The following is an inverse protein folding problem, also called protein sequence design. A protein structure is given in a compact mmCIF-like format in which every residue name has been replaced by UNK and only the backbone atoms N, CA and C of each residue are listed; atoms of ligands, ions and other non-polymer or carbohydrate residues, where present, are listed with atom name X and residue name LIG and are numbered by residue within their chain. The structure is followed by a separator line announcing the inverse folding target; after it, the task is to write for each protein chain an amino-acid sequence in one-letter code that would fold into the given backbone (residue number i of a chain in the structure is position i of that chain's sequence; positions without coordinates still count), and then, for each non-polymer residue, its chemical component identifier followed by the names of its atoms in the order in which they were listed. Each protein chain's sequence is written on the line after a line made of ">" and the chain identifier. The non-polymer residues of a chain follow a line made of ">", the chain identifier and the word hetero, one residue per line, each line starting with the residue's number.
data_IF_826099009753
#
_entry.id   IF_826099009753
#
_cell.length_a   1.000
_cell.length_b   1.000
_cell.length_c   1.000
_cell.angle_alpha   90.00
_cell.angle_beta   90.00
_cell.angle_gamma   90.00
#
_symmetry.space_group_name_H-M   'P 1'
#
loop_
_entity.id
_entity.type
_entity.pdbx_description
1 polymer ?
#
# COMPACT_ATOMS: atom_id res chain seq x y z
N UNK A 1 -12.02 -19.77 -17.47
CA UNK A 1 -12.46 -18.53 -16.86
C UNK A 1 -13.76 -17.31 -17.07
N UNK A 2 -14.31 -17.06 -16.37
CA UNK A 2 -15.39 -16.43 -16.48
C UNK A 2 -14.76 -15.18 -16.43
N UNK A 3 -16.05 -14.04 -17.06
CA UNK A 3 -16.42 -12.90 -16.62
C UNK A 3 -15.78 -12.81 -15.34
N UNK A 4 -16.63 -12.72 -14.47
CA UNK A 4 -16.75 -12.80 -13.47
C UNK A 4 -15.65 -13.36 -12.87
N UNK A 5 -14.88 -13.92 -13.03
CA UNK A 5 -13.88 -14.91 -12.33
C UNK A 5 -12.34 -13.50 -12.61
N UNK A 6 -12.59 -13.01 -13.55
CA UNK A 6 -11.97 -11.94 -14.13
C UNK A 6 -12.06 -10.85 -13.09
N UNK A 7 -13.17 -10.46 -12.75
CA UNK A 7 -13.82 -9.08 -12.29
C UNK A 7 -13.67 -9.43 -10.58
N UNK A 8 -13.56 -10.93 -10.52
CA UNK A 8 -12.94 -10.90 -8.69
C UNK A 8 -11.31 -11.12 -8.56
N UNK A 9 -10.76 -11.52 -9.51
CA UNK A 9 -9.18 -11.38 -9.14
C UNK A 9 -9.43 -9.86 -9.45
N UNK A 10 -9.72 -9.47 -10.55
CA UNK A 10 -9.03 -8.05 -10.31
C UNK A 10 -9.06 -7.19 -8.89
N UNK A 11 -10.91 -7.45 -8.53
CA UNK A 11 -10.84 -6.87 -7.10
C UNK A 11 -10.10 -6.83 -6.00
N UNK A 12 -10.00 -8.39 -5.95
CA UNK A 12 -8.80 -8.81 -4.64
C UNK A 12 -7.27 -7.77 -5.38
N UNK A 13 -6.67 -7.94 -6.65
CA UNK A 13 -5.68 -6.99 -6.80
C UNK A 13 -5.52 -5.98 -6.55
N UNK A 14 -6.99 -4.97 -6.71
CA UNK A 14 -6.98 -3.60 -5.93
C UNK A 14 -7.22 -3.54 -4.82
N UNK A 15 -7.68 -4.41 -4.36
CA UNK A 15 -7.51 -4.44 -2.33
C UNK A 15 -5.76 -4.99 -1.98
N UNK A 16 -5.49 -5.70 -2.74
CA UNK A 16 -3.85 -5.78 -2.31
C UNK A 16 -3.09 -4.84 -2.61
N UNK A 17 -3.21 -3.78 -3.95
CA UNK A 17 -2.85 -2.54 -4.13
C UNK A 17 -3.05 -1.41 -3.03
N UNK A 18 -4.02 -1.52 -2.27
CA UNK A 18 -4.35 -1.00 -1.08
C UNK A 18 -3.59 -0.48 -0.13
N UNK A 19 -3.58 -2.12 0.21
CA UNK A 19 -3.09 -2.62 1.74
C UNK A 19 -1.50 -2.65 1.30
N UNK A 20 -0.84 -2.98 0.14
CA UNK A 20 0.75 -2.31 -0.27
C UNK A 20 0.90 -0.76 -0.24
N UNK A 21 -0.08 0.16 -0.12
CA UNK A 21 0.49 1.28 -0.12
C UNK A 21 0.00 1.70 1.28
N UNK A 22 -0.46 1.16 2.27
CA UNK A 22 -0.55 1.24 3.97
C UNK A 22 0.82 1.02 4.36
N UNK A 23 0.92 -0.40 3.60
CA UNK A 23 2.14 -1.32 4.35
C UNK A 23 3.43 -0.37 4.53
N UNK A 24 3.69 0.49 3.03
CA UNK A 24 4.37 1.63 2.58
C UNK A 24 4.70 2.57 2.95
N UNK A 25 3.51 3.13 4.08
CA UNK A 25 3.95 4.54 4.72
C UNK A 25 4.44 3.94 6.18
N UNK A 26 3.72 2.08 6.58
CA UNK A 26 4.43 1.56 7.91
C UNK A 26 5.69 1.45 7.51
N UNK A 27 6.12 1.02 6.44
CA UNK A 27 7.50 1.03 6.31
C UNK A 27 8.71 2.52 5.62
N UNK A 28 7.65 3.15 6.07
CA UNK A 28 8.57 4.33 5.57
C UNK A 28 8.70 5.09 7.48
N UNK A 29 7.68 5.42 7.89
CA UNK A 29 7.55 5.63 9.50
C UNK A 29 8.87 4.49 9.90
N UNK A 30 8.78 3.30 9.25
CA UNK A 30 9.68 2.54 10.67
C UNK A 30 11.54 2.71 10.04
N UNK A 31 11.61 3.11 8.69
CA UNK A 31 12.51 3.76 8.34
C UNK A 31 13.31 4.52 9.06
N UNK A 32 12.76 5.94 9.69
CA UNK A 32 12.55 7.13 9.94
C UNK A 32 12.87 6.48 11.59
N UNK A 33 12.29 6.01 12.26
CA UNK A 33 12.27 5.49 13.32
C UNK A 33 14.03 4.82 13.79
N UNK A 34 14.11 4.07 12.15
CA UNK A 34 15.52 3.20 12.50
C UNK A 34 17.02 4.14 12.42
N UNK A 35 16.85 5.50 11.71
CA UNK A 35 17.87 6.45 11.85
C UNK A 35 17.81 7.30 12.48
N UNK A 36 16.96 7.63 13.45
CA UNK A 36 16.92 8.19 14.52
C UNK A 36 17.59 7.18 15.95
N UNK A 37 17.00 5.80 15.68
CA UNK A 37 17.85 4.89 16.87
C UNK A 37 19.19 4.84 16.25
N UNK A 38 19.70 4.50 15.18
CA UNK A 38 20.83 4.65 14.84
C UNK A 38 21.68 5.88 15.39
N UNK A 39 21.17 6.89 15.10
CA UNK A 39 22.06 8.39 15.29
C UNK A 39 22.02 8.49 16.15
N UNK A 40 20.54 7.89 17.68
CA UNK A 40 21.16 8.34 19.06
C UNK A 40 21.73 7.07 19.44
N UNK A 41 22.09 5.80 19.01
CA UNK A 41 22.96 4.98 19.39
C UNK A 41 24.65 5.78 18.80
N UNK A 42 24.43 5.68 18.23
CA UNK A 42 25.97 6.74 17.54
C UNK A 42 26.68 7.80 18.26
N UNK A 43 25.72 8.55 18.91
CA UNK A 43 25.97 9.84 19.90
C UNK A 43 26.08 8.86 21.21
N UNK A 44 25.62 8.39 22.08
CA UNK A 44 25.95 7.43 23.18
C UNK A 44 27.36 6.74 22.78
N UNK A 45 28.02 6.28 21.54
CA UNK A 45 28.68 5.65 21.82
C UNK A 45 30.11 6.44 21.80
N UNK A 46 29.82 7.53 21.24
CA UNK A 46 30.94 9.31 21.58
C UNK A 46 31.09 9.68 22.87
N UNK A 47 29.70 9.77 23.85
CA UNK A 47 30.22 10.22 24.83
C UNK A 47 30.29 9.35 26.11
N UNK A 48 30.32 7.76 25.80
CA UNK A 48 31.10 6.80 26.73
C UNK A 48 32.60 6.25 26.31
N UNK A 49 33.61 6.07 27.42
CA UNK A 49 34.63 5.74 27.55
C UNK A 49 34.39 4.11 27.10
N UNK A 50 35.31 3.65 26.42
CA UNK A 50 34.80 2.34 26.20
C UNK A 50 34.97 1.54 27.06
N UNK A 51 33.94 0.83 27.05
CA UNK A 51 33.53 -0.24 28.21
C UNK A 51 34.06 -1.97 27.57
N UNK A 52 34.84 -2.41 28.13
CA UNK A 52 35.39 -3.62 27.84
C UNK A 52 34.25 -4.63 28.63
N UNK A 53 33.45 -5.52 27.36
CA UNK A 53 32.77 -6.03 27.64
C UNK A 53 31.52 -6.37 26.95
N UNK A 54 30.55 -7.35 28.01
CA UNK A 54 29.37 -7.87 27.03
C UNK A 54 28.51 -6.12 26.25
N UNK A 55 28.87 -4.72 27.10
CA UNK A 55 28.42 -3.77 26.45
C UNK A 55 28.53 -3.24 24.89
N UNK A 56 30.14 -3.37 24.93
CA UNK A 56 30.03 -3.31 23.26
C UNK A 56 30.05 -4.12 22.31
N UNK A 57 29.66 -5.56 22.66
CA UNK A 57 29.00 -6.92 21.65
C UNK A 57 27.70 -6.27 21.25
N UNK A 58 26.91 -5.72 22.67
CA UNK A 58 25.55 -5.37 22.56
C UNK A 58 25.23 -4.29 21.75
N UNK A 59 26.25 -2.82 21.45
CA UNK A 59 26.12 -2.10 20.57
C UNK A 59 26.08 -2.55 19.44
N UNK A 60 27.30 -3.55 18.69
CA UNK A 60 27.62 -3.57 17.61
C UNK A 60 26.50 -4.65 16.72
N UNK A 61 25.92 -5.39 17.87
CA UNK A 61 24.67 -6.42 17.44
C UNK A 61 23.64 -5.65 17.58
N UNK A 62 22.79 -4.68 17.74
CA UNK A 62 21.89 -3.69 17.80
C UNK A 62 22.46 -2.84 16.59
N UNK A 63 23.12 -2.43 15.86
CA UNK A 63 24.00 -1.54 14.88
C UNK A 63 23.59 -2.11 13.31
N UNK A 64 23.91 -3.70 13.58
CA UNK A 64 24.14 -4.69 12.83
C UNK A 64 22.65 -5.20 12.54
N UNK A 65 21.73 -5.30 13.45
CA UNK A 65 20.54 -5.83 13.64
C UNK A 65 19.66 -4.57 12.33
N UNK A 66 20.04 -3.07 12.89
CA UNK A 66 19.63 -2.37 12.41
C UNK A 66 19.61 -1.86 11.23
N UNK A 67 20.87 -2.13 10.71
CA UNK A 67 21.48 -2.52 9.53
C UNK A 67 20.68 -3.26 8.21
N UNK A 68 20.69 -4.31 8.86
CA UNK A 68 19.97 -5.37 8.33
C UNK A 68 17.85 -5.18 8.52
N UNK A 69 17.49 -4.34 9.38
CA UNK A 69 16.12 -4.19 9.09
C UNK A 69 15.85 -2.80 7.94
N UNK A 70 17.03 -2.03 8.31
CA UNK A 70 16.96 -1.29 6.93
C UNK A 70 16.42 -1.51 5.03
N UNK A 71 17.64 -2.75 5.43
CA UNK A 71 18.06 -3.58 4.48
C UNK A 71 16.89 -3.81 3.82
N UNK A 72 15.83 -4.68 4.75
CA UNK A 72 14.28 -5.43 4.62
C UNK A 72 13.57 -4.56 4.61
N UNK A 73 13.64 -3.34 4.97
CA UNK A 73 12.52 -2.39 3.99
C UNK A 73 13.00 -1.62 2.99
N UNK A 74 13.87 -1.75 2.61
CA UNK A 74 14.51 -1.07 1.40
C UNK A 74 14.16 -1.60 0.53
N UNK A 75 14.24 -3.24 0.62
CA UNK A 75 13.80 -4.14 -0.57
C UNK A 75 12.67 -4.57 -0.69
N UNK A 76 12.01 -4.90 0.31
CA UNK A 76 10.17 -4.82 0.66
C UNK A 76 9.72 -3.70 0.05
N UNK A 77 9.85 -2.41 0.04
CA UNK A 77 9.53 -0.77 -0.63
C UNK A 77 9.67 -1.24 -1.79
N UNK A 78 10.74 -1.41 -2.54
CA UNK A 78 11.24 -1.50 -3.94
C UNK A 78 10.39 -2.36 -4.41
N UNK A 79 9.96 -4.07 -4.03
CA UNK A 79 8.81 -5.22 -4.42
C UNK A 79 7.32 -4.43 -4.44
N UNK A 80 7.19 -3.45 -3.41
CA UNK A 80 6.13 -2.75 -3.04
C UNK A 80 5.50 -1.93 -4.57
N UNK A 81 6.63 -0.97 -4.09
CA UNK A 81 6.44 -0.05 -5.55
C UNK A 81 6.92 -0.48 -7.28
N UNK A 82 6.93 -2.06 -7.37
CA UNK A 82 7.09 -2.47 -8.61
C UNK A 82 5.90 -2.85 -8.86
N UNK A 83 5.08 -3.75 -8.01
CA UNK A 83 3.55 -4.38 -8.16
C UNK A 83 2.63 -2.78 -8.01
N UNK A 84 3.00 -2.11 -7.24
CA UNK A 84 1.74 -0.82 -7.54
C UNK A 84 1.77 -0.24 -9.04
N UNK A 85 3.29 0.01 -9.70
CA UNK A 85 3.54 0.84 -11.39
C UNK A 85 1.99 0.30 -11.68
N UNK A 86 1.92 -0.99 -11.96
CA UNK A 86 1.28 -1.63 -12.82
C UNK A 86 -0.52 -0.75 -12.42
N UNK A 87 -0.66 -1.30 -11.63
CA UNK A 87 -1.68 -0.61 -10.98
C UNK A 87 -2.13 0.50 -11.37
N UNK A 88 -1.30 1.33 -10.45
CA UNK A 88 -0.97 3.04 -10.77
C UNK A 88 -1.54 3.54 -12.58
N UNK A 89 -0.83 2.66 -13.14
CA UNK A 89 -0.97 2.78 -14.71
C UNK A 89 -2.08 2.83 -14.89
N UNK A 90 -2.86 1.59 -14.86
CA UNK A 90 -3.57 1.27 -15.03
C UNK A 90 -5.45 2.01 -14.30
N UNK A 91 -5.15 2.57 -13.07
CA UNK A 91 -5.83 3.39 -12.53
C UNK A 91 -6.34 4.94 -13.22
N UNK A 92 -4.98 5.20 -13.66
CA UNK A 92 -4.53 6.70 -14.55
C UNK A 92 -5.37 7.10 -15.73
N UNK A 93 -5.70 5.91 -16.27
CA UNK A 93 -6.64 5.51 -17.18
C UNK A 93 -7.67 6.15 -17.19
N UNK A 94 -8.32 6.13 -16.12
CA UNK A 94 -9.85 6.14 -15.21
C UNK A 94 -10.29 7.81 -15.54
N UNK A 95 -11.26 7.54 -15.43
CA UNK A 95 -11.66 9.29 -14.86
C UNK A 95 -11.54 9.65 -13.73
N UNK A 96 -11.75 11.03 -13.13
CA UNK A 96 -11.19 10.80 -11.45
C UNK A 96 -12.28 10.63 -10.59
N UNK A 97 -13.41 10.52 -11.38
CA UNK A 97 -14.62 10.43 -10.93
C UNK A 97 -14.73 8.50 -10.34
N UNK A 98 -14.61 7.97 -11.51
CA UNK A 98 -14.48 6.65 -11.65
C UNK A 98 -13.47 6.17 -10.87
N UNK A 99 -12.22 6.44 -10.61
CA UNK A 99 -11.35 5.95 -9.93
C UNK A 99 -11.59 6.53 -8.36
N UNK A 100 -12.22 7.38 -8.72
CA UNK A 100 -12.80 7.74 -6.83
C UNK A 100 -13.92 6.76 -6.41
N UNK A 101 -14.96 6.68 -6.86
CA UNK A 101 -16.08 5.78 -6.98
C UNK A 101 -15.03 4.10 -6.78
N UNK A 102 -14.33 3.85 -7.62
CA UNK A 102 -14.00 2.59 -7.35
C UNK A 102 -12.80 2.09 -6.44
N UNK A 103 -11.90 3.39 -5.95
CA UNK A 103 -10.80 2.92 -4.67
C UNK A 103 -11.86 3.24 -3.49
N UNK A 104 -13.17 4.41 -3.63
CA UNK A 104 -13.75 3.80 -2.28
C UNK A 104 -14.37 2.62 -1.65
N UNK A 105 -14.50 2.36 -2.68
CA UNK A 105 -14.96 0.56 -2.89
C UNK A 105 -14.40 -0.27 -2.36
N UNK A 106 -12.82 -0.40 -3.11
CA UNK A 106 -11.93 -0.97 -3.03
C UNK A 106 -11.46 -0.84 -1.33
N UNK A 107 -11.13 0.14 -0.41
CA UNK A 107 -10.80 0.44 0.70
C UNK A 107 -12.14 0.04 1.21
N UNK A 108 -13.04 0.36 1.07
CA UNK A 108 -14.28 0.03 2.27
C UNK A 108 -14.30 -1.84 2.02
N UNK A 109 -14.09 -2.27 1.04
CA UNK A 109 -14.16 -4.05 1.48
C UNK A 109 -12.09 -4.20 1.75
N UNK A 110 -11.76 -3.36 1.62
CA UNK A 110 -9.86 -4.01 2.34
C UNK A 110 -10.49 -3.21 4.06
N UNK A 111 -11.13 -2.80 4.25
CA UNK A 111 -11.30 -2.17 5.81
C UNK A 111 -12.59 -3.11 6.34
N UNK A 112 -13.61 -3.67 5.47
CA UNK A 112 -14.87 -3.95 6.05
C UNK A 112 -16.31 -2.65 6.54
N UNK A 113 -15.76 -1.89 5.48
CA UNK A 113 -16.69 -1.00 5.77
C UNK A 113 -17.44 -0.92 4.96
N UNK A 114 -18.94 -0.68 5.40
CA UNK A 114 -20.13 -0.56 4.99
C UNK A 114 -20.63 0.46 4.07
N UNK A 115 -20.72 2.09 4.18
CA UNK A 115 -21.01 3.04 4.01
C UNK A 115 -20.10 3.86 2.44
N UNK A 116 -19.68 3.01 1.49
CA UNK A 116 -18.93 3.50 0.17
C UNK A 116 -19.95 3.52 -0.64
N UNK A 117 -21.22 3.31 -0.75
CA UNK A 117 -22.23 3.59 -1.77
C UNK A 117 -22.44 4.91 -1.16
N UNK A 118 -23.01 5.42 0.13
CA UNK A 118 -23.80 6.35 0.55
C UNK A 118 -22.83 7.35 0.15
N UNK A 119 -21.73 7.13 0.72
CA UNK A 119 -20.86 8.24 0.55
C UNK A 119 -20.70 9.06 -0.65
N UNK A 120 -20.36 8.09 -1.63
CA UNK A 120 -20.37 8.26 -2.92
C UNK A 120 -21.59 8.96 -3.72
N UNK A 121 -22.71 8.37 -2.82
CA UNK A 121 -24.06 8.95 -3.40
C UNK A 121 -24.13 10.41 -2.96
N UNK A 122 -23.79 10.79 -2.47
CA UNK A 122 -23.38 12.14 -1.49
C UNK A 122 -22.56 13.16 -2.01
N UNK A 123 -21.33 12.85 -2.49
CA UNK A 123 -20.82 13.64 -2.61
C UNK A 123 -20.90 13.69 -4.39
N UNK A 124 -21.35 12.77 -5.14
CA UNK A 124 -21.76 13.17 -6.48
C UNK A 124 -22.88 13.40 -6.66
N UNK A 125 -23.94 13.53 -5.74
CA UNK A 125 -25.36 13.79 -5.72
C UNK A 125 -25.70 12.58 -7.12
N UNK A 126 -25.55 11.20 -6.58
CA UNK A 126 -26.15 10.18 -7.30
C UNK A 126 -26.74 9.36 -7.07
N UNK A 127 -27.86 8.50 -7.31
CA UNK A 127 -28.57 7.67 -6.92
C UNK A 127 -27.39 6.57 -6.70
N UNK A 128 -28.33 5.59 -5.90
CA UNK A 128 -27.24 3.99 -5.87
C UNK A 128 -27.05 3.40 -6.67
N UNK A 129 -28.25 3.09 -7.65
CA UNK A 129 -28.02 2.63 -8.89
C UNK A 129 -26.88 3.07 -9.78
N UNK A 130 -27.12 4.59 -10.13
CA UNK A 130 -25.78 5.46 -10.64
C UNK A 130 -24.08 5.07 -10.42
N UNK A 131 -24.34 5.09 -8.81
CA UNK A 131 -22.84 4.87 -8.17
C UNK A 131 -22.61 2.94 -8.48
N UNK A 132 -23.32 2.17 -8.18
CA UNK A 132 -23.01 0.13 -8.59
C UNK A 132 -22.22 0.82 -10.04
N UNK A 133 -23.13 1.68 -11.04
CA UNK A 133 -23.53 1.24 -12.63
C UNK A 133 -21.72 1.94 -13.06
N UNK A 134 -21.54 3.28 -12.46
CA UNK A 134 -20.04 3.72 -12.47
C UNK A 134 -19.03 2.56 -12.05
N UNK A 135 -19.21 2.11 -10.39
CA UNK A 135 -18.30 1.53 -10.20
C UNK A 135 -18.19 -0.26 -10.91
N UNK A 136 -18.89 -0.95 -11.63
CA UNK A 136 -18.93 -1.66 -12.02
C UNK A 136 -18.34 -1.66 -13.25
N UNK A 137 -18.51 -0.64 -14.05
CA UNK A 137 -17.68 -0.16 -15.62
C UNK A 137 -16.27 0.05 -15.30
N UNK A 138 -15.80 1.02 -13.88
CA UNK A 138 -14.90 0.82 -13.52
C UNK A 138 -13.85 -0.29 -13.68
N UNK A 139 -14.34 -0.88 -12.08
CA UNK A 139 -13.89 -2.28 -12.70
C UNK A 139 -13.62 -3.09 -13.82
N UNK A 140 -14.72 -3.42 -14.18
CA UNK A 140 -14.38 -3.70 -15.89
C UNK A 140 -13.32 -3.46 -16.66
N UNK A 141 -13.28 -1.96 -16.79
CA UNK A 141 -12.32 -1.14 -17.55
C UNK A 141 -10.97 -1.45 -16.99
N UNK A 142 -10.90 -1.48 -15.66
CA UNK A 142 -9.51 -2.43 -15.45
C UNK A 142 -9.06 -3.56 -15.40
N UNK A 143 -10.39 -4.41 -15.14
CA UNK A 143 -10.27 -5.85 -15.43
C UNK A 143 -9.48 -6.01 -16.96
N UNK A 144 -10.08 -4.93 -18.26
CA UNK A 144 -9.82 -5.35 -19.73
C UNK A 144 -8.27 -4.61 -19.35
N UNK A 145 -7.89 -3.96 -19.06
CA UNK A 145 -6.50 -3.06 -18.98
C UNK A 145 -5.45 -3.97 -18.75
N UNK A 146 -5.74 -4.58 -17.50
CA UNK A 146 -4.68 -5.63 -16.83
C UNK A 146 -4.79 -7.23 -17.82
N UNK A 147 -5.79 -7.16 -17.83
CA UNK A 147 -6.19 -9.22 -18.54
C UNK A 147 -6.37 -9.07 -19.86
N UNK A 148 -6.76 -7.78 -20.40
CA UNK A 148 -6.96 -7.81 -22.12
C UNK A 148 -8.30 -8.04 -22.50
N UNK A 149 -8.48 -8.45 -24.01
CA UNK A 149 -10.11 -8.82 -23.89
C UNK A 149 -10.94 -9.82 -23.32
N UNK A 150 -11.67 -9.25 -22.71
CA UNK A 150 -12.47 -10.40 -21.51
C UNK A 150 -13.80 -10.71 -22.34
N UNK A 151 -14.36 -11.44 -22.69
CA UNK A 151 -15.54 -11.41 -23.23
C UNK A 151 -16.34 -12.58 -23.80
#
# INVERSE_FOLDING_TARGET
>A
MTTKDYLDITRSELIGYYLDMQAQDRLDERAVLIEHEMTSLKGVRYDREPVTGSGANGYEDRLCAMIAEKDIIATRKRQIGERARMVERVLATLRDESRDILMTFVRASAEHGKYASEEMQEKYMYSRSQVYAIYREALADVARAMWGGIG
#
